data_IF_370154302286
#
_entry.id   IF_370154302286
#
_cell.length_a   1.000
_cell.length_b   1.000
_cell.length_c   1.000
_cell.angle_alpha   90.00
_cell.angle_beta   90.00
_cell.angle_gamma   90.00
#
_symmetry.space_group_name_H-M   'P 1'
#
loop_
_entity.id
_entity.type
_entity.pdbx_description
1 polymer ?
#
# COMPACT_ATOMS: atom_id res chain seq x y z
N UNK A 1 17.87 20.27 6.73
CA UNK A 1 18.12 19.04 5.52
C UNK A 1 17.82 17.58 5.53
N UNK A 2 16.38 17.48 5.89
CA UNK A 2 15.47 16.08 6.52
C UNK A 2 14.19 15.90 6.07
N UNK A 3 13.60 16.24 4.84
CA UNK A 3 12.16 16.14 4.78
C UNK A 3 11.87 15.75 3.11
N UNK A 4 13.50 15.19 2.60
CA UNK A 4 12.88 14.58 1.12
C UNK A 4 12.95 12.77 0.98
N UNK A 5 13.08 12.35 2.16
CA UNK A 5 13.34 10.55 1.99
C UNK A 5 12.12 10.18 2.55
N UNK A 6 11.67 10.52 3.40
CA UNK A 6 10.26 10.13 3.92
C UNK A 6 9.15 9.38 2.91
N UNK A 7 8.93 9.95 2.02
CA UNK A 7 8.06 10.11 0.97
C UNK A 7 8.91 9.36 -0.53
N UNK A 8 9.48 8.51 -0.49
CA UNK A 8 10.13 7.65 -1.53
C UNK A 8 9.34 6.30 -1.19
N UNK A 9 9.49 5.77 0.22
CA UNK A 9 9.20 4.26 0.39
C UNK A 9 7.82 4.12 -0.01
N UNK A 10 6.30 4.98 0.09
CA UNK A 10 5.27 4.41 -0.26
C UNK A 10 5.34 4.65 -1.98
N UNK A 11 5.95 5.71 -2.33
CA UNK A 11 6.05 5.71 -4.05
C UNK A 11 6.65 4.66 -4.66
N UNK A 12 7.67 3.83 -4.05
CA UNK A 12 8.51 2.67 -4.22
C UNK A 12 7.19 1.65 -4.25
N UNK A 13 6.63 0.92 -3.16
CA UNK A 13 5.39 0.38 -3.13
C UNK A 13 4.32 0.64 -3.83
N UNK A 14 3.95 1.48 -4.27
CA UNK A 14 3.07 1.94 -5.19
C UNK A 14 3.17 1.58 -6.41
N UNK A 15 4.78 1.44 -7.29
CA UNK A 15 4.73 0.88 -8.30
C UNK A 15 4.72 -0.57 -8.29
N UNK A 16 4.40 -0.97 -7.51
CA UNK A 16 4.48 -2.69 -7.25
C UNK A 16 3.25 -3.14 -6.51
N UNK A 17 2.19 -2.14 -6.31
CA UNK A 17 1.05 -2.09 -6.04
C UNK A 17 0.03 -2.03 -6.94
N UNK A 18 -1.39 -2.16 -6.72
CA UNK A 18 -2.75 -2.28 -7.63
C UNK A 18 -2.95 -0.73 -7.18
N UNK A 19 -2.51 -0.30 -6.39
CA UNK A 19 -2.92 1.30 -6.13
C UNK A 19 -1.95 2.43 -6.80
N UNK A 20 -2.53 3.23 -7.80
CA UNK A 20 -2.09 4.88 -8.57
C UNK A 20 -1.38 5.40 -8.02
N UNK A 21 -0.62 6.44 -8.62
CA UNK A 21 0.04 7.50 -7.27
C UNK A 21 -0.88 8.33 -6.73
N UNK A 22 -2.15 8.74 -7.22
CA UNK A 22 -3.18 9.54 -6.99
C UNK A 22 -3.71 8.91 -6.24
N UNK A 23 -3.91 7.55 -5.63
CA UNK A 23 -4.53 6.77 -4.77
C UNK A 23 -3.29 7.07 -3.24
N UNK A 24 -2.88 6.48 -3.45
CA UNK A 24 -1.18 6.21 -2.56
C UNK A 24 -1.59 7.64 -1.53
N UNK A 25 -1.20 8.67 -2.55
CA UNK A 25 -1.34 9.97 -1.99
C UNK A 25 -2.68 10.52 -1.32
N UNK A 26 -3.60 10.36 -2.53
CA UNK A 26 -5.11 10.42 -0.80
C UNK A 26 -4.73 9.91 -0.07
N UNK A 27 -4.62 8.64 -0.33
CA UNK A 27 -4.52 7.82 0.99
C UNK A 27 -3.84 8.47 2.39
N UNK A 28 -2.62 8.80 2.16
CA UNK A 28 -1.50 9.58 2.75
C UNK A 28 -2.12 11.27 3.22
N UNK A 29 -2.71 11.59 2.60
CA UNK A 29 -3.67 13.20 2.74
C UNK A 29 -5.07 12.44 3.89
N UNK A 30 -5.38 10.94 3.71
CA UNK A 30 -6.23 10.81 4.67
C UNK A 30 -5.97 10.69 5.71
N UNK A 31 -4.95 9.97 5.96
CA UNK A 31 -4.35 9.52 7.20
C UNK A 31 -4.09 10.68 8.33
N UNK A 32 -3.77 11.82 7.48
CA UNK A 32 -3.64 13.46 8.39
C UNK A 32 -5.25 13.82 9.03
N UNK A 33 -5.96 13.22 7.78
CA UNK A 33 -7.59 13.61 8.19
C UNK A 33 -8.17 12.65 8.98
N UNK A 34 -7.64 11.24 9.26
CA UNK A 34 -8.08 10.50 10.24
C UNK A 34 -7.25 11.13 12.01
N UNK A 35 -6.32 11.54 11.97
CA UNK A 35 -5.61 12.15 12.85
C UNK A 35 -5.78 13.45 13.17
N UNK A 36 -6.92 14.31 12.70
CA UNK A 36 -7.02 15.59 12.83
C UNK A 36 -6.50 16.67 12.36
N UNK A 37 -5.38 16.07 11.58
CA UNK A 37 -4.56 17.24 11.29
C UNK A 37 -5.13 18.30 10.44
N UNK A 38 -5.67 17.47 9.71
CA UNK A 38 -6.51 18.42 8.26
C UNK A 38 -8.04 17.62 7.94
N UNK A 39 -9.18 19.08 7.68
CA UNK A 39 -10.39 17.72 7.08
C UNK A 39 -10.32 17.80 5.32
N UNK A 40 -11.26 17.27 5.18
CA UNK A 40 -11.16 16.53 4.01
C UNK A 40 -10.92 17.21 2.68
N UNK A 41 -11.73 18.56 2.91
CA UNK A 41 -11.74 19.82 1.92
C UNK A 41 -10.26 20.03 1.91
N UNK A 42 -9.46 20.39 2.90
CA UNK A 42 -8.23 20.96 2.69
C UNK A 42 -7.34 19.80 1.98
N UNK A 43 -7.33 18.16 2.70
CA UNK A 43 -7.09 17.18 1.96
C UNK A 43 -7.16 16.95 0.45
N UNK A 44 -8.04 17.40 -0.23
CA UNK A 44 -8.87 17.20 -1.69
C UNK A 44 -7.77 18.82 -2.32
N UNK A 45 -7.81 19.93 -1.75
CA UNK A 45 -7.02 20.52 -2.10
C UNK A 45 -5.41 20.73 -2.01
N UNK A 46 -5.18 19.73 -0.84
CA UNK A 46 -3.22 19.83 -0.90
C UNK A 46 -2.94 18.41 -1.65
N UNK A 47 -3.84 17.74 -2.70
CA UNK A 47 -3.19 17.01 -3.60
C UNK A 47 -2.71 17.25 -4.70
N UNK A 48 -1.71 16.80 -5.08
CA UNK A 48 -0.76 16.92 -6.44
C UNK A 48 -1.23 15.87 -7.58
N UNK A 49 -0.24 16.34 -8.54
CA UNK A 49 -0.11 17.83 -8.93
C UNK A 49 -0.97 19.34 -8.84
N UNK A 50 -2.34 18.62 -9.47
CA UNK A 50 -3.27 19.94 -9.17
C UNK A 50 -4.23 19.23 -8.03
N UNK A 51 -4.76 20.16 -7.25
CA UNK A 51 -5.83 20.24 -6.16
C UNK A 51 -7.55 19.47 -6.96
N UNK A 52 -7.97 18.90 -6.09
CA UNK A 52 -9.68 18.09 -6.63
C UNK A 52 -10.34 18.82 -5.59
N UNK A 53 -11.72 18.42 -6.48
CA UNK A 53 -12.87 19.00 -6.31
C UNK A 53 -13.15 18.04 -4.71
N UNK A 54 -13.67 17.93 -3.51
CA UNK A 54 -14.50 16.92 -2.75
C UNK A 54 -14.51 15.80 -3.25
N UNK A 55 -15.57 15.94 -3.91
CA UNK A 55 -16.19 14.65 -4.38
C UNK A 55 -15.07 13.69 -5.35
N UNK A 56 -14.40 14.52 -6.14
CA UNK A 56 -13.53 13.54 -6.94
C UNK A 56 -12.25 12.76 -5.67
N UNK A 57 -11.70 13.53 -4.99
CA UNK A 57 -10.81 12.94 -3.75
C UNK A 57 -11.62 11.65 -3.01
N UNK A 58 -12.69 12.07 -2.37
CA UNK A 58 -13.77 10.41 -2.32
C UNK A 58 -14.10 9.62 -3.16
N UNK A 59 -13.82 10.10 -4.47
CA UNK A 59 -14.20 8.45 -5.55
C UNK A 59 -12.25 7.98 -5.79
N UNK A 60 -11.51 8.98 -5.41
CA UNK A 60 -9.84 8.14 -5.19
C UNK A 60 -10.24 7.34 -4.41
N UNK A 61 -10.53 7.76 -3.03
CA UNK A 61 -10.27 6.79 -2.10
C UNK A 61 -11.29 5.79 -2.25
N UNK A 62 -12.41 5.53 -2.52
CA UNK A 62 -13.09 4.46 -2.66
C UNK A 62 -12.71 3.60 -3.44
N UNK A 63 -12.11 3.89 -4.68
CA UNK A 63 -11.36 2.61 -5.33
C UNK A 63 -10.07 2.49 -4.89
N UNK A 64 -9.33 2.61 -4.01
CA UNK A 64 -8.47 2.57 -3.48
C UNK A 64 -8.59 1.52 -2.37
N UNK A 65 -9.93 1.45 -1.54
CA UNK A 65 -10.38 0.95 -0.85
C UNK A 65 -11.16 -0.42 -1.33
N UNK A 66 -11.51 -0.56 -2.53
CA UNK A 66 -11.92 -1.45 -3.28
C UNK A 66 -10.73 -2.44 -3.71
N UNK A 67 -9.59 -1.68 -4.18
CA UNK A 67 -8.65 -2.55 -4.62
C UNK A 67 -7.77 -3.27 -3.32
N UNK A 68 -7.87 -2.75 -2.19
CA UNK A 68 -7.39 -3.47 -1.11
C UNK A 68 -8.52 -4.45 -1.01
N UNK A 69 -9.54 -4.66 -0.79
CA UNK A 69 -10.24 -5.50 -0.42
C UNK A 69 -10.48 -6.31 -1.84
N UNK A 70 -10.01 -6.03 -2.62
CA UNK A 70 -9.70 -7.30 -3.94
C UNK A 70 -8.44 -7.96 -3.11
N UNK A 71 -7.32 -6.98 -3.43
CA UNK A 71 -6.03 -7.91 -3.01
C UNK A 71 -6.28 -8.69 -1.45
N UNK A 72 -6.70 -8.40 -0.64
CA UNK A 72 -7.21 -9.43 0.55
C UNK A 72 -8.17 -10.52 0.18
N UNK A 73 -8.80 -10.43 -0.65
CA UNK A 73 -9.82 -11.38 -0.99
C UNK A 73 -8.66 -12.55 -2.13
N UNK A 74 -8.50 -11.84 -3.07
CA UNK A 74 -7.32 -12.50 -3.99
C UNK A 74 -6.05 -13.50 -2.86
N UNK A 75 -5.48 -12.82 -1.85
CA UNK A 75 -5.10 -13.80 -0.86
C UNK A 75 -5.76 -14.82 -0.45
N UNK A 76 -6.49 -14.11 0.41
CA UNK A 76 -7.57 -15.58 0.55
C UNK A 76 -7.84 -17.05 -0.70
N UNK A 77 -8.26 -16.22 -1.18
CA UNK A 77 -8.62 -17.10 -2.78
C UNK A 77 -7.34 -18.26 -2.51
N UNK A 78 -6.05 -17.55 -2.89
CA UNK A 78 -4.30 -18.26 -2.97
C UNK A 78 -4.45 -19.27 -1.83
N UNK A 79 -4.49 -18.73 -0.64
CA UNK A 79 -4.53 -19.91 0.69
C UNK A 79 -5.47 -21.27 0.55
N UNK A 80 -7.16 -20.54 0.11
CA UNK A 80 -7.76 -21.62 0.19
C UNK A 80 -7.65 -22.62 -1.11
N UNK A 81 -7.11 -22.53 -2.25
CA UNK A 81 -6.45 -23.38 -3.39
C UNK A 81 -5.11 -23.84 -2.69
N UNK A 82 -4.23 -23.50 -1.57
CA UNK A 82 -3.41 -23.93 -1.49
C UNK A 82 -1.86 -23.42 -2.20
N UNK A 83 -2.26 -22.43 -3.07
CA UNK A 83 -1.46 -21.79 -4.16
C UNK A 83 -0.24 -21.16 -3.06
N UNK A 84 -0.76 -20.57 -1.83
CA UNK A 84 -0.42 -19.70 -0.59
C UNK A 84 -0.56 -20.36 0.41
N UNK A 85 1.03 -20.83 1.13
CA UNK A 85 0.90 -21.46 2.52
C UNK A 85 0.47 -20.35 3.69
N UNK A 86 0.03 -21.23 4.65
CA UNK A 86 -0.40 -20.02 5.62
C UNK A 86 0.98 -19.43 6.59
N UNK A 87 1.83 -20.18 6.60
CA UNK A 87 3.58 -19.97 6.78
C UNK A 87 3.82 -19.02 6.42
N UNK A 88 3.97 -19.04 5.43
CA UNK A 88 4.48 -17.82 4.16
C UNK A 88 3.73 -16.55 4.76
N UNK A 89 2.50 -16.15 4.16
CA UNK A 89 1.54 -15.06 4.90
C UNK A 89 2.04 -14.73 5.99
N UNK A 90 2.14 -16.15 7.21
CA UNK A 90 2.67 -15.32 8.70
C UNK A 90 3.92 -14.96 8.48
N UNK A 91 4.86 -15.74 7.74
CA UNK A 91 6.62 -14.70 7.82
C UNK A 91 6.05 -13.26 7.08
N UNK A 92 5.38 -13.11 6.25
CA UNK A 92 5.51 -11.88 5.52
C UNK A 92 4.55 -10.97 6.44
N UNK A 93 4.23 -11.09 7.57
CA UNK A 93 3.46 -10.44 8.11
C UNK A 93 4.54 -9.88 9.59
N UNK A 94 5.03 -10.79 9.93
CA UNK A 94 6.41 -11.16 10.63
C UNK A 94 7.40 -10.17 10.05
N UNK A 95 7.61 -9.93 8.72
CA UNK A 95 9.13 -9.01 8.10
C UNK A 95 8.44 -7.71 8.08
N UNK A 96 7.24 -7.81 7.88
CA UNK A 96 7.02 -6.31 7.69
C UNK A 96 7.71 -5.25 8.78
N UNK A 97 7.88 -4.04 8.82
CA UNK A 97 8.36 -3.34 9.92
C UNK A 97 7.48 -2.94 11.04
N UNK A 98 7.64 -2.88 12.34
CA UNK A 98 6.49 -1.73 12.92
C UNK A 98 6.96 -0.52 12.89
N UNK A 99 7.92 0.07 12.06
CA UNK A 99 8.22 1.55 11.49
C UNK A 99 7.81 1.28 9.91
N UNK A 100 7.14 2.50 9.55
CA UNK A 100 6.78 2.63 8.14
C UNK A 100 7.63 2.55 6.94
N UNK A 101 8.94 2.76 7.32
CA UNK A 101 10.21 2.72 6.86
C UNK A 101 11.09 1.74 6.97
N UNK A 102 10.85 0.45 6.39
CA UNK A 102 11.97 -0.91 6.63
C UNK A 102 13.24 -0.54 5.78
N UNK A 103 14.25 -0.33 7.07
CA UNK A 103 16.09 -0.43 6.76
C UNK A 103 15.86 -1.56 5.05
N UNK A 104 16.67 -1.21 4.27
CA UNK A 104 17.42 -2.09 2.93
C UNK A 104 17.31 -3.76 3.13
N UNK A 105 18.02 -4.19 4.40
CA UNK A 105 18.05 -5.74 4.33
C UNK A 105 16.30 -6.14 4.99
N UNK A 106 15.33 -5.29 5.96
CA UNK A 106 14.17 -5.72 5.81
C UNK A 106 13.13 -5.61 4.62
N UNK A 107 13.66 -4.67 3.56
CA UNK A 107 12.81 -4.53 2.20
C UNK A 107 13.52 -5.83 1.29
N UNK A 108 14.89 -6.20 1.16
CA UNK A 108 14.97 -7.26 0.79
C UNK A 108 14.86 -8.56 1.53
N UNK A 109 14.49 -8.54 2.48
CA UNK A 109 13.68 -9.95 3.41
C UNK A 109 12.70 -10.00 2.67
N UNK A 110 11.73 -8.83 2.53
CA UNK A 110 10.40 -8.45 2.10
C UNK A 110 9.82 -9.53 0.84
N UNK A 111 10.29 -8.63 -0.04
CA UNK A 111 10.80 -9.12 -1.09
C UNK A 111 10.77 -10.89 -1.66
N UNK A 112 11.99 -11.45 -0.82
CA UNK A 112 12.41 -12.81 -1.22
C UNK A 112 10.96 -13.43 -0.35
N UNK A 113 10.08 -12.96 0.56
CA UNK A 113 9.07 -13.48 0.82
C UNK A 113 8.29 -13.85 -0.40
N UNK A 114 7.70 -12.26 -0.51
CA UNK A 114 6.82 -12.07 -1.99
C UNK A 114 7.29 -13.09 -3.12
N UNK A 115 8.26 -13.18 -3.86
CA UNK A 115 8.73 -13.62 -4.79
C UNK A 115 8.31 -15.33 -4.53
N UNK A 116 8.94 -15.86 -3.29
CA UNK A 116 8.73 -17.28 -3.27
C UNK A 116 6.88 -17.69 -3.28
N UNK A 117 6.51 -16.59 -2.75
CA UNK A 117 5.21 -17.02 -2.96
C UNK A 117 4.43 -16.49 -4.04
N UNK A 118 5.12 -15.73 -4.93
CA UNK A 118 4.58 -15.75 -6.42
C UNK A 118 5.02 -16.75 -6.82
N UNK A 119 6.41 -17.21 -7.02
CA UNK A 119 7.03 -18.67 -7.79
C UNK A 119 6.04 -19.89 -7.96
N UNK A 120 4.88 -19.79 -6.71
CA UNK A 120 4.45 -21.09 -6.17
C UNK A 120 3.20 -20.76 -6.90
N UNK A 121 2.40 -19.80 -7.20
CA UNK A 121 1.43 -19.53 -8.04
C UNK A 121 1.73 -19.51 -9.57
N UNK A 122 2.83 -18.70 -9.94
CA UNK A 122 3.90 -18.99 -11.13
C UNK A 122 4.16 -20.33 -11.56
N UNK A 123 3.43 -21.08 -11.74
CA UNK A 123 4.20 -22.45 -12.30
C UNK A 123 5.11 -22.53 -12.95
N UNK A 124 6.20 -22.70 -12.81
CA UNK A 124 7.66 -23.54 -13.67
C UNK A 124 7.77 -24.88 -12.87
#
# INVERSE_FOLDING_TARGET
MTLVVADQYPKKLGRLSALTEAQIESLQLHRRVLRGEINSREAASLRTPDPVKLGTYHRVLDQALRNLQSAIWTMIVGLNLGLVRGEELKRLIEVLPSNLEPDDPHQEELLSVIQAIVKRVVIE
#
